data_IF_929849837290
#
_entry.id   IF_929849837290
#
_cell.length_a   1.000
_cell.length_b   1.000
_cell.length_c   1.000
_cell.angle_alpha   90.00
_cell.angle_beta   90.00
_cell.angle_gamma   90.00
#
_symmetry.space_group_name_H-M   'P 1'
#
loop_
_entity.id
_entity.type
_entity.pdbx_description
1 polymer ?
#
# COMPACT_ATOMS: atom_id res chain seq x y z
N UNK A 1 -1.88 15.73 4.02
CA UNK A 1 -2.35 15.82 2.40
C UNK A 1 -3.39 14.77 2.64
N UNK A 2 -5.11 15.18 2.36
CA UNK A 2 -6.09 14.31 2.82
C UNK A 2 -6.59 13.20 1.60
N UNK A 3 -5.76 12.25 1.73
CA UNK A 3 -6.06 10.94 1.37
C UNK A 3 -6.89 10.34 2.68
N UNK A 4 -8.05 9.51 2.22
CA UNK A 4 -8.86 8.96 3.57
C UNK A 4 -8.68 7.59 3.20
N UNK A 5 -8.68 6.76 4.04
CA UNK A 5 -8.47 5.74 4.15
C UNK A 5 -9.93 4.74 4.60
N UNK A 6 -10.33 3.58 4.01
CA UNK A 6 -11.85 3.12 4.57
C UNK A 6 -11.38 1.58 5.08
N UNK A 7 -10.08 1.25 4.40
CA UNK A 7 -10.07 -0.30 4.87
C UNK A 7 -7.91 -0.09 5.28
N UNK A 8 -8.18 -1.10 6.16
CA UNK A 8 -6.63 -1.63 6.51
C UNK A 8 -6.50 -2.97 6.96
N UNK A 9 -5.55 -4.01 6.75
CA UNK A 9 -4.83 -5.28 7.07
C UNK A 9 -3.98 -5.56 7.13
N UNK A 10 -3.46 -5.60 8.12
CA UNK A 10 -1.74 -6.50 7.96
C UNK A 10 -2.20 -8.03 7.95
N UNK A 11 -1.62 -8.86 7.07
CA UNK A 11 -1.38 -10.25 7.19
C UNK A 11 0.08 -10.30 7.21
N UNK A 12 0.46 -11.55 8.58
CA UNK A 12 1.90 -11.70 8.61
C UNK A 12 2.05 -13.21 9.48
N UNK A 13 3.26 -13.28 9.08
CA UNK A 13 3.81 -14.57 9.66
C UNK A 13 5.41 -14.50 9.49
N UNK A 14 6.16 -15.40 10.01
CA UNK A 14 7.81 -15.60 10.10
C UNK A 14 8.38 -15.49 8.22
N UNK A 15 7.42 -16.14 7.38
CA UNK A 15 7.81 -16.09 5.86
C UNK A 15 7.12 -15.02 4.96
N UNK A 16 5.85 -14.64 5.22
CA UNK A 16 5.12 -13.79 4.81
C UNK A 16 4.89 -12.51 5.15
N UNK A 17 4.42 -11.02 4.31
CA UNK A 17 4.14 -10.34 5.43
C UNK A 17 3.14 -9.70 4.17
N UNK A 18 2.12 -8.99 4.68
CA UNK A 18 1.18 -8.21 3.24
C UNK A 18 0.22 -7.47 4.08
N UNK A 19 0.32 -5.41 3.83
CA UNK A 19 -0.52 -4.54 4.03
C UNK A 19 -1.66 -5.02 2.86
N UNK A 20 -2.80 -4.33 2.74
CA UNK A 20 -3.76 -4.44 2.03
C UNK A 20 -4.51 -2.51 2.92
N UNK A 21 -4.37 -2.17 1.48
CA UNK A 21 -5.25 -0.27 1.66
C UNK A 21 -6.13 -0.31 1.03
N UNK A 22 -6.88 0.33 1.62
CA UNK A 22 -8.02 0.99 0.73
C UNK A 22 -8.21 2.55 0.97
N UNK A 23 -8.57 3.09 -0.02
CA UNK A 23 -8.67 4.79 0.13
C UNK A 23 -9.18 5.44 -1.01
N UNK A 24 -9.29 6.37 -1.07
CA UNK A 24 -9.24 7.88 -1.99
C UNK A 24 -8.99 8.82 -2.06
N UNK A 25 -7.73 8.91 -3.10
CA UNK A 25 -6.91 9.68 -3.17
C UNK A 25 -7.04 10.92 -3.98
N UNK A 26 -7.42 12.06 -3.40
CA UNK A 26 -7.85 13.24 -3.99
C UNK A 26 -7.38 13.66 -4.94
N UNK A 27 -5.79 13.71 -5.39
CA UNK A 27 -5.30 13.99 -5.98
C UNK A 27 -5.69 13.40 -7.20
N UNK A 28 -5.83 12.36 -7.71
CA UNK A 28 -6.50 11.68 -8.45
C UNK A 28 -7.61 11.08 -9.02
N UNK A 29 -8.00 12.15 -7.87
CA UNK A 29 -9.60 11.95 -8.03
C UNK A 29 -10.26 9.73 -8.13
N UNK A 30 -9.47 9.34 -7.66
CA UNK A 30 -10.08 7.76 -7.28
C UNK A 30 -9.72 7.41 -6.22
N UNK A 31 -10.46 6.22 -6.25
CA UNK A 31 -10.29 5.02 -5.07
C UNK A 31 -9.41 4.43 -5.45
N UNK A 32 -8.12 3.73 -4.48
CA UNK A 32 -7.21 2.98 -4.77
C UNK A 32 -7.09 1.52 -3.79
N UNK A 33 -6.67 0.75 -4.23
CA UNK A 33 -6.22 -0.52 -3.36
C UNK A 33 -4.69 -0.81 -3.67
N UNK A 34 -4.16 -0.61 -2.10
CA UNK A 34 -2.22 -0.64 -2.90
C UNK A 34 -2.58 -2.22 -1.39
N UNK A 35 -1.52 -3.43 -2.35
CA UNK A 35 -0.89 -3.90 -1.80
C UNK A 35 0.24 -3.82 -1.38
N UNK A 36 0.95 -3.86 -0.47
CA UNK A 36 2.29 -3.94 0.12
C UNK A 36 2.89 -4.81 0.50
N UNK A 37 3.84 -5.62 -0.48
CA UNK A 37 4.07 -7.05 0.02
C UNK A 37 5.43 -7.67 0.18
N UNK A 38 5.98 -8.13 1.27
CA UNK A 38 7.34 -8.64 1.48
C UNK A 38 8.05 -9.81 0.47
N UNK A 39 8.84 -9.35 -0.45
CA UNK A 39 9.44 -10.31 -1.16
C UNK A 39 10.74 -10.70 -0.58
N UNK A 40 10.84 -12.11 -0.65
CA UNK A 40 11.83 -13.00 -0.31
C UNK A 40 12.86 -12.86 -1.55
N UNK A 41 14.23 -12.67 -0.96
CA UNK A 41 15.18 -12.03 -1.57
C UNK A 41 15.79 -13.53 -2.58
N UNK A 42 15.74 -14.71 -3.16
CA UNK A 42 15.75 -15.34 -3.95
C UNK A 42 15.53 -15.25 -5.17
N UNK A 43 14.06 -15.08 -5.44
CA UNK A 43 13.52 -15.13 -7.06
C UNK A 43 12.77 -14.09 -7.53
N UNK A 44 11.85 -13.13 -6.44
CA UNK A 44 11.23 -12.15 -7.18
C UNK A 44 11.75 -11.05 -7.90
N UNK A 45 12.90 -10.82 -7.72
CA UNK A 45 13.27 -9.13 -8.28
C UNK A 45 12.99 -9.04 -9.72
N UNK A 46 13.02 -9.93 -10.70
CA UNK A 46 13.51 -10.60 -12.13
C UNK A 46 12.54 -9.73 -12.83
N UNK A 47 10.99 -9.76 -12.48
CA UNK A 47 9.95 -9.24 -13.98
C UNK A 47 9.05 -8.14 -13.01
N UNK A 48 8.52 -7.44 -12.56
CA UNK A 48 7.60 -6.94 -12.02
C UNK A 48 7.69 -5.26 -12.40
N UNK A 49 7.67 -4.60 -13.64
CA UNK A 49 7.96 -3.47 -13.91
C UNK A 49 6.91 -2.37 -13.79
N UNK A 50 5.75 -2.98 -13.00
CA UNK A 50 4.64 -2.12 -12.89
C UNK A 50 4.65 -1.85 -10.91
N UNK A 51 5.72 -2.50 -10.87
CA UNK A 51 5.62 -2.17 -9.07
C UNK A 51 6.88 -1.84 -8.35
N UNK A 52 6.63 -0.76 -7.50
CA UNK A 52 7.49 -0.26 -6.74
C UNK A 52 8.28 -1.15 -5.71
N UNK A 53 9.53 -1.20 -5.70
CA UNK A 53 10.39 -1.70 -4.90
C UNK A 53 11.27 -1.40 -3.77
N UNK A 54 10.93 -1.70 -2.43
CA UNK A 54 11.36 -0.37 -1.50
C UNK A 54 12.38 -1.35 -0.50
N UNK A 55 13.36 -0.66 0.01
CA UNK A 55 14.12 -1.20 1.69
C UNK A 55 13.45 -0.71 2.72
N UNK A 56 12.97 -1.93 3.41
CA UNK A 56 12.41 -0.98 4.88
C UNK A 56 13.10 -2.60 5.84
N UNK A 57 14.43 -1.50 6.75
CA UNK A 57 14.98 -2.65 7.34
C UNK A 57 15.83 -3.46 6.84
N UNK A 58 15.82 -5.13 7.09
CA UNK A 58 16.38 -6.17 6.34
C UNK A 58 15.59 -6.57 5.41
N UNK A 59 14.43 -5.91 5.15
CA UNK A 59 13.69 -6.77 4.09
C UNK A 59 13.37 -5.53 2.75
N UNK A 60 12.77 -6.61 1.85
CA UNK A 60 12.47 -5.78 0.80
C UNK A 60 10.77 -5.65 0.00
N UNK A 61 10.25 -4.87 0.10
CA UNK A 61 8.79 -4.95 -0.34
C UNK A 61 8.18 -4.49 -1.55
N UNK A 62 7.55 -4.66 -2.19
CA UNK A 62 6.95 -4.54 -3.68
C UNK A 62 5.34 -3.65 -3.15
N UNK A 63 5.26 -2.50 -3.70
CA UNK A 63 4.16 -1.99 -3.34
C UNK A 63 3.50 -2.01 -4.59
N UNK A 64 2.05 -2.21 -4.85
CA UNK A 64 1.45 -2.39 -6.09
C UNK A 64 0.15 -1.44 -5.56
N UNK A 65 -0.09 -0.44 -6.76
CA UNK A 65 -0.97 0.28 -6.25
C UNK A 65 -2.20 0.29 -7.39
N UNK A 66 -3.47 -0.48 -7.07
CA UNK A 66 -4.40 -0.38 -8.40
C UNK A 66 -5.15 1.19 -8.69
N UNK A 67 -5.58 1.85 -9.06
CA UNK A 67 -6.73 2.50 -8.97
C UNK A 67 -8.00 2.62 -9.93
N UNK A 68 -9.01 3.02 -9.43
CA UNK A 68 -10.60 2.45 -9.97
C UNK A 68 -11.37 3.51 -9.37
N UNK A 69 -12.36 3.61 -10.59
CA UNK A 69 -13.96 4.73 -10.47
C UNK A 69 -14.86 3.91 -9.34
N UNK A 70 -14.84 4.85 -8.59
CA UNK A 70 -15.82 4.93 -6.85
C UNK A 70 -16.79 3.82 -7.47
N UNK A 71 -16.83 2.96 -6.60
CA UNK A 71 -18.58 2.27 -6.76
C UNK A 71 -19.42 3.13 -5.33
N UNK A 72 -20.46 4.12 -6.10
CA UNK A 72 -20.76 4.67 -5.36
C UNK A 72 -22.15 3.81 -3.99
N UNK A 73 -22.03 2.77 -4.33
CA UNK A 73 -22.93 1.76 -3.41
C UNK A 73 -22.63 0.78 -2.17
N UNK A 74 -21.43 1.32 -2.25
CA UNK A 74 -20.56 1.30 -0.86
C UNK A 74 -20.25 2.18 0.31
N UNK A 75 -20.94 1.75 1.36
CA UNK A 75 -20.62 3.18 2.34
C UNK A 75 -19.13 3.04 2.90
N UNK A 76 -18.79 4.03 3.01
CA UNK A 76 -17.26 4.60 3.36
C UNK A 76 -17.27 4.88 4.67
N UNK A 77 -16.75 4.32 5.60
CA UNK A 77 -16.18 4.82 6.74
C UNK A 77 -15.06 5.05 6.74
N UNK A 78 -14.41 6.52 7.21
CA UNK A 78 -13.32 6.54 7.33
C UNK A 78 -12.54 6.09 8.39
N UNK A 79 -11.71 5.42 8.18
CA UNK A 79 -10.37 5.07 9.33
C UNK A 79 -9.38 6.09 9.62
N UNK A 80 -8.88 6.02 10.76
CA UNK A 80 -7.01 6.76 10.85
C UNK A 80 -6.55 5.94 10.28
N UNK A 81 -5.70 6.42 9.71
CA UNK A 81 -4.10 5.31 9.14
C UNK A 81 -3.02 5.90 9.87
N UNK A 82 -3.00 4.85 11.24
CA UNK A 82 -1.73 5.20 11.57
C UNK A 82 -0.50 3.49 11.27
N UNK A 83 0.17 4.05 10.37
CA UNK A 83 1.69 3.07 9.81
C UNK A 83 2.08 2.94 11.19
N UNK A 84 2.56 3.58 12.20
CA UNK A 84 3.28 3.42 13.25
C UNK A 84 2.79 1.80 14.00
N UNK A 85 2.02 2.27 14.57
CA UNK A 85 0.47 1.06 15.08
C UNK A 85 0.76 0.30 14.14
N UNK A 86 0.64 -0.20 12.57
CA UNK A 86 1.27 -1.11 12.06
C UNK A 86 2.52 -1.51 11.63
N UNK A 87 3.26 -1.30 12.29
CA UNK A 87 4.88 -1.20 12.00
C UNK A 87 5.27 -1.24 10.68
N UNK A 88 4.57 -0.33 9.63
CA UNK A 88 5.03 -0.44 8.43
C UNK A 88 6.33 0.20 8.29
N UNK A 89 7.29 0.14 8.23
CA UNK A 89 8.66 0.80 8.10
C UNK A 89 8.21 2.22 7.06
N UNK A 90 8.70 3.20 7.84
CA UNK A 90 8.85 4.55 7.64
C UNK A 90 9.01 4.96 5.82
N UNK A 91 10.55 4.18 5.07
CA UNK A 91 10.49 4.28 3.76
C UNK A 91 9.26 3.66 3.04
N UNK A 92 8.82 2.40 3.76
CA UNK A 92 7.97 1.63 3.05
C UNK A 92 6.80 2.51 2.56
N UNK A 93 6.52 3.33 4.04
CA UNK A 93 4.87 4.47 4.15
C UNK A 93 5.30 5.94 2.92
N UNK A 94 6.43 6.13 2.82
CA UNK A 94 6.97 7.05 2.08
C UNK A 94 6.33 6.78 0.56
N UNK A 95 7.04 5.83 0.11
CA UNK A 95 6.69 5.28 -0.57
C UNK A 95 5.53 4.47 -1.47
N UNK A 96 4.62 4.02 -0.51
CA UNK A 96 3.34 3.99 -0.28
C UNK A 96 2.80 5.48 -1.06
N UNK A 97 2.99 6.54 -0.01
CA UNK A 97 2.17 7.83 -0.30
C UNK A 97 2.69 7.88 -1.53
N UNK A 98 3.91 8.20 -2.10
CA UNK A 98 4.45 8.39 -3.53
C UNK A 98 3.37 7.93 -4.34
N UNK A 99 2.91 6.13 -4.11
CA UNK A 99 2.19 5.27 -5.28
C UNK A 99 0.79 5.77 -5.68
N UNK A 100 0.27 6.41 -4.46
CA UNK A 100 -1.15 6.73 -4.31
C UNK A 100 -1.18 8.59 -4.78
N UNK A 101 -0.09 8.48 -5.13
CA UNK A 101 -0.49 10.67 -5.14
C UNK A 101 0.14 10.65 -6.40
N UNK A 102 1.16 10.19 -7.12
CA UNK A 102 2.32 10.29 -8.57
C UNK A 102 1.45 8.96 -8.89
N UNK A 103 0.74 9.30 -10.18
CA UNK A 103 0.36 8.39 -11.62
C UNK A 103 1.97 8.88 -12.19
#
# INVERSE_FOLDING_TARGET
>A
MNIQYFFMERIFNKYFEEFIIKGFSPIVNKDFISLISRINPKTELVEDMESLIVKGGEWFYKIQTTFYIQNSNYIRKPIIFDYIRLKLHPHIYIAFIGSVINL
#
